data_IF_738103090855
#
_entry.id   IF_738103090855
#
_cell.length_a   1.000
_cell.length_b   1.000
_cell.length_c   1.000
_cell.angle_alpha   90.00
_cell.angle_beta   90.00
_cell.angle_gamma   90.00
#
_symmetry.space_group_name_H-M   'P 1'
#
loop_
_entity.id
_entity.type
_entity.pdbx_description
1 polymer ?
#
# COMPACT_ATOMS: atom_id res chain seq x y z
N UNK A 1 17.19 -11.30 -5.81
CA UNK A 1 18.15 -10.69 -7.49
C UNK A 1 18.42 -9.50 -6.22
N UNK A 2 19.73 -8.72 -6.63
CA UNK A 2 20.12 -7.81 -5.63
C UNK A 2 20.56 -6.57 -6.35
N UNK A 3 19.41 -5.78 -6.68
CA UNK A 3 19.59 -4.62 -7.43
C UNK A 3 20.27 -3.22 -6.65
N UNK A 4 21.34 -3.17 -6.60
CA UNK A 4 22.63 -2.44 -6.19
C UNK A 4 22.10 -0.51 -6.35
N UNK A 5 21.29 -0.42 -7.54
CA UNK A 5 21.21 0.93 -7.95
C UNK A 5 19.85 1.27 -7.23
N UNK A 6 20.00 2.79 -6.43
CA UNK A 6 18.72 3.61 -5.54
C UNK A 6 17.75 3.90 -6.89
N UNK A 7 18.25 4.39 -8.19
CA UNK A 7 17.63 4.98 -8.77
C UNK A 7 16.50 3.59 -9.90
N UNK A 8 17.30 2.50 -9.92
CA UNK A 8 16.37 1.36 -10.30
C UNK A 8 15.64 0.68 -9.57
N UNK A 9 15.38 1.15 -8.20
CA UNK A 9 14.76 0.41 -7.46
C UNK A 9 13.76 1.16 -7.38
N UNK A 10 13.42 2.39 -7.46
CA UNK A 10 12.64 3.97 -7.61
C UNK A 10 11.70 3.68 -8.58
N UNK A 11 12.84 3.47 -10.11
CA UNK A 11 12.31 3.38 -11.15
C UNK A 11 11.18 1.89 -11.42
N UNK A 12 12.04 1.03 -10.96
CA UNK A 12 10.85 0.11 -10.49
C UNK A 12 9.81 0.05 -10.06
N UNK A 13 9.64 0.55 -9.12
CA UNK A 13 8.79 1.13 -7.84
C UNK A 13 7.48 1.64 -8.68
N UNK A 14 7.98 3.24 -9.42
CA UNK A 14 7.46 3.75 -10.24
C UNK A 14 6.15 2.68 -11.28
N UNK A 15 7.12 2.19 -11.92
CA UNK A 15 6.65 1.15 -13.12
C UNK A 15 5.77 0.02 -12.47
N UNK A 16 5.55 -0.11 -11.24
CA UNK A 16 4.98 -1.43 -10.29
C UNK A 16 3.73 -0.93 -10.02
N UNK A 17 3.85 0.45 -9.68
CA UNK A 17 2.47 1.32 -8.53
C UNK A 17 2.09 1.81 -9.95
N UNK A 18 2.82 2.05 -11.43
CA UNK A 18 1.66 2.50 -12.29
C UNK A 18 0.89 1.08 -12.94
N UNK A 19 1.40 -0.04 -13.29
CA UNK A 19 1.26 -1.24 -13.30
C UNK A 19 -0.34 -1.36 -12.48
N UNK A 20 -0.14 -1.35 -11.15
CA UNK A 20 -0.96 -2.17 -10.36
C UNK A 20 -1.93 -1.42 -9.99
N UNK A 21 -1.77 0.25 -10.45
CA UNK A 21 -3.01 1.24 -10.46
C UNK A 21 -3.84 0.97 -11.80
N UNK A 22 -3.30 0.54 -12.71
CA UNK A 22 -3.98 0.18 -14.12
C UNK A 22 -5.09 -1.21 -13.54
N UNK A 23 -4.16 -1.49 -12.87
CA UNK A 23 -5.20 -3.57 -12.95
C UNK A 23 -6.34 -3.30 -12.12
N UNK A 24 -5.95 -2.07 -11.12
CA UNK A 24 -7.39 -2.04 -9.91
C UNK A 24 -7.68 -1.30 -10.54
N UNK A 25 -7.76 -0.29 -11.86
CA UNK A 25 -8.73 0.72 -12.17
C UNK A 25 -9.93 -0.16 -13.10
N UNK A 26 -9.26 -1.31 -13.50
CA UNK A 26 -10.41 -2.79 -13.87
C UNK A 26 -10.72 -3.69 -13.54
N UNK A 27 -10.75 -3.69 -12.13
CA UNK A 27 -11.37 -4.02 -11.04
C UNK A 27 -12.47 -3.38 -10.32
N UNK A 28 -13.83 -3.75 -9.92
CA UNK A 28 -14.39 -3.15 -8.93
C UNK A 28 -14.39 -3.82 -7.68
N UNK A 29 -13.50 -2.85 -7.27
CA UNK A 29 -12.72 -3.15 -5.56
C UNK A 29 -14.29 -3.19 -4.73
N UNK A 30 -14.46 -4.13 -3.74
CA UNK A 30 -15.38 -3.79 -2.88
C UNK A 30 -15.19 -3.66 -1.05
N UNK A 31 -14.56 -2.92 -0.48
CA UNK A 31 -14.62 -3.04 1.03
C UNK A 31 -15.59 -3.69 1.80
N UNK A 32 -15.52 -4.65 2.23
CA UNK A 32 -16.27 -5.04 3.13
C UNK A 32 -15.97 -4.94 4.54
N UNK A 33 -16.50 -4.21 5.44
CA UNK A 33 -16.01 -3.86 6.57
C UNK A 33 -16.53 -5.20 8.30
N UNK A 34 -16.04 -5.39 8.78
CA UNK A 34 -15.99 -6.37 9.63
C UNK A 34 -16.99 -5.61 10.44
N UNK A 35 -17.12 -4.78 10.65
CA UNK A 35 -17.64 -3.87 12.11
C UNK A 35 -18.17 -2.26 10.78
N UNK A 36 -19.16 -1.76 11.27
CA UNK A 36 -19.34 -0.19 10.91
C UNK A 36 -18.75 0.26 11.50
N UNK A 37 -17.82 1.06 10.86
CA UNK A 37 -17.20 2.35 11.27
C UNK A 37 -15.48 1.69 10.95
N UNK A 38 -15.31 0.84 10.85
CA UNK A 38 -13.66 -0.05 10.49
C UNK A 38 -13.49 0.13 8.78
N UNK A 39 -13.36 1.30 8.78
CA UNK A 39 -12.61 1.73 7.10
C UNK A 39 -11.11 2.38 7.37
N UNK A 40 -10.75 1.84 6.06
CA UNK A 40 -9.03 1.86 6.25
C UNK A 40 -8.51 3.06 5.17
N UNK A 41 -10.09 3.44 4.16
CA UNK A 41 -9.41 4.14 3.35
C UNK A 41 -11.05 5.60 3.12
N UNK A 42 -11.24 6.06 4.85
CA UNK A 42 -12.18 6.69 4.64
C UNK A 42 -12.00 7.25 6.27
N UNK A 43 -13.31 8.24 6.25
CA UNK A 43 -13.36 9.07 7.84
C UNK A 43 -13.41 7.95 8.36
N UNK A 44 -12.44 8.04 9.74
CA UNK A 44 -12.51 7.14 11.19
C UNK A 44 -12.62 7.84 12.03
N UNK A 45 -12.89 9.11 12.16
CA UNK A 45 -12.66 10.25 13.18
C UNK A 45 -11.43 10.44 14.39
N UNK A 46 -12.14 10.32 15.61
CA UNK A 46 -10.62 9.92 15.96
C UNK A 46 -10.34 8.54 16.55
N UNK A 47 -11.16 7.49 15.94
CA UNK A 47 -10.75 6.57 15.74
C UNK A 47 -9.36 5.99 15.03
N UNK A 48 -8.70 4.96 15.52
CA UNK A 48 -7.41 4.88 15.39
C UNK A 48 -7.37 3.05 14.90
N UNK A 49 -7.12 2.68 14.00
CA UNK A 49 -6.60 1.25 13.57
C UNK A 49 -5.27 0.86 13.30
N UNK A 50 -5.25 -0.35 13.95
CA UNK A 50 -4.26 -1.38 13.26
C UNK A 50 -4.40 -2.69 12.41
N UNK A 51 -4.40 -2.12 11.01
CA UNK A 51 -4.17 -3.33 10.28
C UNK A 51 -2.69 -4.25 9.91
N UNK A 52 -3.19 -5.69 10.16
CA UNK A 52 -2.46 -6.66 10.03
C UNK A 52 -2.61 -7.25 8.77
N UNK A 53 -1.42 -7.27 7.67
CA UNK A 53 -1.63 -8.30 6.48
C UNK A 53 -0.40 -8.75 6.46
N UNK A 54 -0.60 -10.18 5.74
CA UNK A 54 0.34 -10.63 4.99
C UNK A 54 0.73 -10.30 3.79
N UNK A 55 2.05 -10.68 3.68
CA UNK A 55 2.50 -10.12 2.28
C UNK A 55 2.08 -10.77 1.18
N UNK A 56 1.34 -11.89 1.55
CA UNK A 56 0.96 -12.41 0.02
C UNK A 56 -0.75 -11.45 -0.64
N UNK A 57 -1.21 -10.57 0.55
CA UNK A 57 -2.44 -9.93 0.41
C UNK A 57 -1.98 -8.46 0.27
N UNK A 58 -0.98 -7.99 0.09
CA UNK A 58 -0.23 -6.61 0.53
C UNK A 58 -0.60 -5.82 -0.81
N UNK A 59 -1.28 -5.95 -2.01
CA UNK A 59 -1.82 -5.22 -2.92
C UNK A 59 -3.03 -4.46 -2.56
N UNK A 60 -3.53 -5.20 -1.75
CA UNK A 60 -5.64 -5.11 -1.24
C UNK A 60 -4.89 -3.41 -0.02
N UNK A 61 -3.63 -3.90 0.54
CA UNK A 61 -3.80 -2.74 1.52
C UNK A 61 -3.32 -1.61 0.88
N UNK A 62 -2.45 -1.42 0.18
CA UNK A 62 -2.01 -0.08 -1.30
C UNK A 62 -2.68 0.39 -1.78
N UNK A 63 -3.81 -0.70 -2.92
CA UNK A 63 -4.37 -0.05 -3.95
C UNK A 63 -5.90 -0.49 -4.20
N UNK A 64 -6.40 -1.06 -2.61
CA UNK A 64 -7.89 -1.20 -3.14
C UNK A 64 -8.39 0.33 -2.71
N UNK A 65 -8.02 0.92 -2.53
CA UNK A 65 -8.43 2.56 -2.07
C UNK A 65 -7.82 3.94 -1.81
N UNK A 66 -7.88 5.16 -1.70
CA UNK A 66 -7.14 5.75 -1.26
C UNK A 66 -7.00 5.69 0.31
N UNK A 67 -5.92 5.91 0.69
CA UNK A 67 -5.51 6.19 2.29
C UNK A 67 -6.05 6.92 3.09
N UNK A 68 -6.53 6.90 3.56
CA UNK A 68 -7.05 7.72 5.33
C UNK A 68 -6.04 7.99 6.07
N UNK A 69 -5.23 8.99 6.60
CA UNK A 69 -4.33 9.15 7.70
C UNK A 69 -3.60 8.35 8.05
N UNK A 70 -2.93 7.02 7.01
CA UNK A 70 -2.48 6.10 7.24
C UNK A 70 -0.91 5.92 6.94
N UNK A 71 -0.41 5.38 8.04
CA UNK A 71 0.98 4.78 8.31
C UNK A 71 1.30 3.37 7.85
N UNK A 72 2.52 2.41 7.35
CA UNK A 72 2.55 1.43 7.04
C UNK A 72 4.30 0.94 7.99
N UNK A 73 4.23 -0.18 8.89
CA UNK A 73 5.86 -0.88 9.33
C UNK A 73 6.19 -1.79 8.34
N UNK A 74 7.11 -1.54 7.96
CA UNK A 74 7.73 -2.66 6.76
C UNK A 74 9.38 -3.19 6.89
N UNK A 75 9.51 -4.05 6.97
CA UNK A 75 10.74 -4.39 7.52
C UNK A 75 11.79 -3.68 6.37
N UNK A 76 13.13 -3.02 6.97
CA UNK A 76 14.51 -2.77 6.60
C UNK A 76 15.08 -3.69 5.57
N UNK A 77 14.75 -4.64 4.92
CA UNK A 77 15.54 -5.58 4.37
C UNK A 77 15.35 -4.96 3.30
N UNK A 78 15.62 -5.51 2.06
CA UNK A 78 16.40 -4.64 0.62
C UNK A 78 14.97 -4.94 -0.03
N UNK A 79 13.82 -6.26 0.03
CA UNK A 79 12.60 -6.32 -0.58
C UNK A 79 11.54 -5.22 0.22
N UNK A 80 11.68 -5.01 1.69
CA UNK A 80 10.77 -4.06 1.89
C UNK A 80 10.94 -2.49 1.79
N UNK A 81 12.35 -2.20 0.83
CA UNK A 81 12.73 -1.16 0.13
C UNK A 81 11.94 -0.78 -0.60
N UNK A 82 11.87 -1.59 -1.79
CA UNK A 82 10.47 -1.02 -3.43
C UNK A 82 8.96 -0.70 -2.54
N UNK A 83 8.73 -1.76 -1.51
CA UNK A 83 7.44 -1.67 -0.96
C UNK A 83 7.62 -0.15 -0.74
N UNK A 84 8.48 0.12 0.66
CA UNK A 84 8.29 1.15 1.04
C UNK A 84 8.18 2.68 0.01
N UNK A 85 9.15 2.40 -1.03
CA UNK A 85 9.33 3.20 -1.94
C UNK A 85 7.49 3.29 -2.10
N UNK A 86 7.03 1.84 -2.81
CA UNK A 86 5.94 2.13 -3.30
C UNK A 86 4.80 2.43 -2.58
N UNK A 87 4.92 2.14 -1.03
CA UNK A 87 3.68 3.13 -0.51
C UNK A 87 4.10 4.75 -0.14
N UNK A 88 4.94 5.34 -0.76
CA UNK A 88 4.88 6.58 -0.09
C UNK A 88 4.40 7.31 -1.19
N UNK A 89 4.31 6.39 -3.04
CA UNK A 89 3.78 6.81 -4.44
C UNK A 89 2.17 6.88 -4.45
N UNK A 90 1.68 5.82 -3.17
CA UNK A 90 0.10 5.79 -2.98
C UNK A 90 -0.34 6.51 -1.67
N UNK A 91 0.34 7.43 -1.48
CA UNK A 91 0.18 8.43 -0.42
C UNK A 91 0.33 7.36 1.25
N UNK A 92 1.00 6.30 1.63
CA UNK A 92 1.06 6.18 2.73
C UNK A 92 2.67 6.27 2.95
N UNK A 93 2.31 6.79 4.67
CA UNK A 93 3.65 6.98 4.70
C UNK A 93 4.39 5.58 5.74
N UNK A 94 5.73 4.73 5.21
CA UNK A 94 6.04 3.92 5.30
C UNK A 94 7.04 3.92 6.52
#
# INVERSE_FOLDING_TARGET
MRIRSVFLTKLAAHVAVWACRGLFSTLRVQLRPARPGLVAYGPTGDQRFLYCTWHDSILMPIFAGRPWKMAALVSRHQDGSYLAEAMKLVGITP
#
